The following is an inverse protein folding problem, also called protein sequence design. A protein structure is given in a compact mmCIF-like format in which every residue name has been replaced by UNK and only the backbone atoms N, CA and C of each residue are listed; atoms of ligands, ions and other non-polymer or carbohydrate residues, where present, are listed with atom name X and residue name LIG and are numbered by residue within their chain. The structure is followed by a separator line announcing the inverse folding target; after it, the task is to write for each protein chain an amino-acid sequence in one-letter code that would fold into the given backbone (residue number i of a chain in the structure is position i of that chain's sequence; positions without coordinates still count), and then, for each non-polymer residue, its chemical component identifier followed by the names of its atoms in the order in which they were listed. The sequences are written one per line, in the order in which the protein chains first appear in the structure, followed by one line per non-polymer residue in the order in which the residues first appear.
data_IF_807576593321
#
_entry.id   IF_807576593321
#
_cell.length_a   1.000
_cell.length_b   1.000
_cell.length_c   1.000
_cell.angle_alpha   90.00
_cell.angle_beta   90.00
_cell.angle_gamma   90.00
#
_symmetry.space_group_name_H-M   'P 1'
#
loop_
_entity.id
_entity.type
_entity.pdbx_description
1 polymer ?
#
# COMPACT_ATOMS: atom_id res chain seq x y z
N UNK A 1 4.36 -26.03 -49.69
CA UNK A 1 4.94 -25.08 -48.96
C UNK A 1 6.40 -25.22 -49.43
N UNK A 2 6.85 -26.79 -49.29
CA UNK A 2 8.12 -27.22 -49.88
C UNK A 2 8.78 -25.85 -51.34
N UNK A 3 7.99 -26.68 -52.28
CA UNK A 3 8.37 -25.63 -53.34
C UNK A 3 8.33 -23.71 -53.17
N UNK A 4 7.62 -23.15 -52.08
CA UNK A 4 7.96 -21.56 -51.78
C UNK A 4 8.64 -21.65 -50.71
N UNK A 5 9.15 -22.17 -50.09
CA UNK A 5 10.49 -22.08 -49.10
C UNK A 5 11.51 -22.65 -49.92
N UNK A 6 11.91 -23.27 -50.33
CA UNK A 6 12.95 -23.91 -51.40
C UNK A 6 12.42 -23.68 -53.03
N UNK A 7 12.41 -22.79 -53.09
CA UNK A 7 12.00 -22.82 -55.04
C UNK A 7 13.11 -23.55 -56.25
N UNK A 8 12.62 -24.58 -56.96
CA UNK A 8 13.50 -24.79 -57.84
C UNK A 8 13.99 -24.06 -58.73
N UNK A 9 15.16 -24.36 -59.64
CA UNK A 9 15.63 -23.66 -60.89
C UNK A 9 14.56 -23.49 -61.71
N UNK A 10 14.31 -22.12 -62.68
CA UNK A 10 13.03 -22.80 -63.81
C UNK A 10 12.04 -22.71 -63.22
N UNK A 11 11.59 -23.01 -62.09
CA UNK A 11 10.14 -22.65 -61.80
C UNK A 11 9.59 -21.12 -61.21
N UNK A 12 8.10 -21.02 -61.73
CA UNK A 12 7.70 -19.86 -60.93
C UNK A 12 7.76 -19.08 -60.29
N UNK A 13 8.18 -19.83 -59.20
CA UNK A 13 8.63 -19.51 -57.34
C UNK A 13 10.34 -18.82 -57.45
N UNK A 14 10.76 -18.89 -58.40
CA UNK A 14 12.13 -19.00 -58.73
C UNK A 14 12.35 -18.05 -59.50
N UNK A 15 11.12 -17.24 -60.10
CA UNK A 15 11.66 -15.97 -61.34
C UNK A 15 11.41 -14.90 -60.24
N UNK A 16 12.72 -13.87 -61.11
CA UNK A 16 13.12 -12.69 -60.34
C UNK A 16 12.42 -11.49 -60.80
N UNK A 17 11.56 -10.84 -59.51
CA UNK A 17 10.62 -9.80 -60.00
C UNK A 17 11.39 -8.86 -58.95
N UNK A 18 12.08 -7.43 -59.58
CA UNK A 18 11.97 -6.36 -58.99
C UNK A 18 13.27 -6.45 -57.52
N UNK A 19 14.55 -7.56 -57.69
CA UNK A 19 15.38 -7.83 -57.23
C UNK A 19 15.01 -8.76 -55.97
N UNK A 20 14.05 -9.49 -56.43
CA UNK A 20 12.94 -10.47 -55.35
C UNK A 20 12.25 -11.72 -56.00
N UNK A 21 12.54 -12.94 -55.96
CA UNK A 21 11.82 -13.91 -56.28
C UNK A 21 10.51 -14.24 -55.86
N UNK A 22 9.87 -14.29 -57.19
CA UNK A 22 8.21 -14.72 -57.02
C UNK A 22 7.97 -15.26 -55.47
N UNK A 23 8.50 -16.12 -54.99
CA UNK A 23 8.80 -16.56 -53.51
C UNK A 23 8.35 -15.51 -52.58
N UNK A 24 9.31 -14.68 -52.06
CA UNK A 24 9.58 -13.75 -51.48
C UNK A 24 8.23 -12.81 -51.39
N UNK A 25 7.61 -11.93 -52.84
CA UNK A 25 6.71 -11.59 -52.68
C UNK A 25 5.79 -12.03 -52.16
N UNK A 26 5.32 -12.99 -52.61
CA UNK A 26 4.23 -13.77 -51.87
C UNK A 26 4.19 -13.49 -50.81
N UNK A 27 5.01 -14.16 -50.00
CA UNK A 27 5.61 -14.10 -48.54
C UNK A 27 5.71 -12.93 -48.18
N UNK A 28 6.01 -11.40 -48.16
CA UNK A 28 5.18 -10.25 -47.82
C UNK A 28 4.39 -9.87 -47.87
N UNK A 29 3.64 -10.53 -49.39
CA UNK A 29 2.16 -9.68 -49.37
C UNK A 29 1.43 -10.84 -48.00
N UNK A 30 1.72 -12.26 -47.76
CA UNK A 30 1.02 -12.90 -46.58
C UNK A 30 1.23 -12.14 -45.71
N UNK A 31 2.66 -11.59 -45.32
CA UNK A 31 2.67 -10.82 -43.97
C UNK A 31 1.47 -9.26 -44.08
N UNK A 32 1.76 -8.49 -44.98
CA UNK A 32 0.81 -7.47 -44.67
C UNK A 32 -0.52 -7.78 -44.91
N UNK A 33 -1.47 -8.80 -45.71
CA UNK A 33 -2.55 -9.34 -45.35
C UNK A 33 -2.77 -9.51 -43.76
N UNK A 34 -1.56 -10.66 -43.25
CA UNK A 34 -1.90 -10.98 -41.61
C UNK A 34 -1.56 -9.76 -40.92
N UNK A 35 -0.69 -8.76 -41.27
CA UNK A 35 -0.47 -7.40 -40.36
C UNK A 35 -2.00 -6.55 -39.97
N UNK A 36 -2.90 -6.22 -41.52
CA UNK A 36 -3.97 -5.65 -41.56
C UNK A 36 -5.24 -6.80 -41.23
N UNK A 37 -5.42 -8.29 -40.86
CA UNK A 37 -6.35 -9.15 -40.13
C UNK A 37 -6.45 -8.46 -38.57
N UNK A 38 -4.41 -8.59 -38.47
CA UNK A 38 -4.12 -8.59 -36.83
C UNK A 38 -4.77 -7.22 -36.53
N UNK A 39 -4.43 -6.00 -37.01
CA UNK A 39 -4.79 -4.54 -36.90
C UNK A 39 -6.43 -4.34 -36.93
N UNK A 40 -7.10 -5.23 -38.04
CA UNK A 40 -8.84 -5.03 -37.77
C UNK A 40 -8.89 -5.57 -36.45
N UNK A 41 -8.64 -7.02 -36.57
CA UNK A 41 -8.89 -7.70 -35.33
C UNK A 41 -9.07 -6.84 -34.45
N UNK A 42 -7.59 -6.15 -33.86
CA UNK A 42 -7.53 -6.13 -32.68
C UNK A 42 -8.65 -4.67 -32.07
N UNK A 43 -8.63 -4.39 -33.76
CA UNK A 43 -9.64 -2.87 -33.81
C UNK A 43 -11.11 -3.52 -33.15
N UNK A 44 -11.58 -4.36 -33.57
CA UNK A 44 -13.15 -5.49 -33.36
C UNK A 44 -12.81 -5.66 -31.82
N UNK A 45 -11.95 -6.31 -31.27
CA UNK A 45 -12.01 -6.40 -30.04
C UNK A 45 -11.31 -5.76 -29.02
N UNK A 46 -10.91 -4.94 -29.13
CA UNK A 46 -10.07 -3.92 -28.16
C UNK A 46 -11.36 -2.74 -27.55
N UNK A 47 -12.29 -2.52 -28.30
CA UNK A 47 -13.43 -2.06 -27.43
C UNK A 47 -14.39 -2.82 -26.86
N UNK A 48 -14.87 -3.78 -27.02
CA UNK A 48 -15.62 -4.83 -26.84
C UNK A 48 -15.08 -5.68 -25.40
N UNK A 49 -13.71 -5.59 -24.96
CA UNK A 49 -12.98 -5.55 -23.98
C UNK A 49 -13.33 -4.19 -23.18
N UNK A 50 -13.29 -2.82 -23.66
CA UNK A 50 -12.82 -1.87 -23.18
C UNK A 50 -14.19 -1.41 -22.71
N UNK A 51 -15.59 -1.84 -22.84
CA UNK A 51 -17.33 -1.69 -22.78
C UNK A 51 -17.24 -2.88 -21.78
N UNK A 52 -17.18 -3.64 -21.48
CA UNK A 52 -16.92 -4.74 -20.38
C UNK A 52 -16.35 -3.74 -19.24
N UNK A 53 -15.31 -3.04 -18.98
CA UNK A 53 -14.22 -2.70 -17.96
C UNK A 53 -15.41 -0.92 -17.81
N UNK A 54 -15.72 -0.44 -18.85
CA UNK A 54 -15.74 0.66 -19.05
C UNK A 54 -17.92 1.03 -18.90
N UNK A 55 -18.50 1.36 -17.57
CA UNK A 55 -19.97 1.21 -18.54
C UNK A 55 -20.46 2.96 -18.50
N UNK A 56 -20.02 3.78 -18.82
CA UNK A 56 -20.45 5.31 -19.12
C UNK A 56 -20.12 5.30 -20.17
N UNK A 57 -21.49 5.57 -20.85
CA UNK A 57 -21.64 5.84 -22.37
C UNK A 57 -21.14 7.48 -23.28
N UNK A 58 -20.65 8.06 -22.02
CA UNK A 58 -20.26 9.83 -22.45
C UNK A 58 -18.33 9.69 -22.86
N UNK A 59 -18.12 8.66 -21.92
CA UNK A 59 -16.41 8.09 -22.02
C UNK A 59 -16.01 7.12 -23.34
N UNK A 60 -16.96 6.36 -23.42
CA UNK A 60 -17.52 5.52 -24.62
C UNK A 60 -17.17 6.10 -25.75
N UNK A 61 -17.80 7.47 -26.56
CA UNK A 61 -17.77 7.88 -26.98
C UNK A 61 -16.41 8.41 -27.78
N UNK A 62 -16.07 9.02 -27.56
CA UNK A 62 -14.65 10.03 -27.08
C UNK A 62 -13.85 8.91 -27.01
N UNK A 63 -13.37 8.19 -26.07
CA UNK A 63 -12.40 7.20 -25.80
C UNK A 63 -11.98 5.84 -26.88
N UNK A 64 -13.63 5.64 -26.91
CA UNK A 64 -13.57 4.34 -28.24
C UNK A 64 -12.86 4.33 -29.81
N UNK A 65 -13.22 5.68 -30.10
CA UNK A 65 -13.14 5.69 -31.63
C UNK A 65 -12.16 5.82 -32.07
N UNK A 66 -10.68 6.99 -31.20
CA UNK A 66 -9.52 7.02 -31.67
C UNK A 66 -8.60 6.00 -30.68
N UNK A 67 -9.04 5.16 -29.70
CA UNK A 67 -7.69 4.78 -29.00
C UNK A 67 -7.39 3.21 -29.57
N UNK A 68 -8.61 2.81 -30.38
CA UNK A 68 -8.45 1.35 -30.76
C UNK A 68 -7.35 1.88 -32.56
N UNK A 69 -7.53 2.76 -32.74
CA UNK A 69 -7.07 3.01 -33.88
C UNK A 69 -5.21 2.84 -33.83
N UNK A 70 -4.62 3.27 -32.88
CA UNK A 70 -3.66 3.33 -32.00
C UNK A 70 -2.72 1.89 -31.76
N UNK A 71 -3.76 1.05 -31.13
CA UNK A 71 -3.76 -0.41 -30.21
C UNK A 71 -3.53 -0.91 -31.95
N UNK A 72 -4.30 -0.82 -32.23
CA UNK A 72 -4.36 -1.27 -34.22
C UNK A 72 -3.58 -1.66 -34.84
N UNK A 73 -2.87 -0.40 -34.73
CA UNK A 73 -1.76 0.28 -35.66
C UNK A 73 -0.51 -0.29 -34.54
N UNK A 74 -0.44 -0.60 -33.28
CA UNK A 74 0.62 -1.30 -32.94
C UNK A 74 0.52 -2.83 -33.28
N UNK A 75 -0.87 -3.37 -32.91
CA UNK A 75 -0.88 -4.61 -33.32
C UNK A 75 -0.45 -5.22 -35.05
N UNK A 76 -1.16 -4.62 -36.09
CA UNK A 76 -0.55 -5.08 -36.99
C UNK A 76 1.28 -4.59 -37.30
N UNK A 77 1.94 -3.68 -37.10
CA UNK A 77 3.00 -3.35 -36.90
C UNK A 77 4.33 -4.49 -36.39
N UNK A 78 3.37 -5.32 -34.44
CA UNK A 78 4.24 -5.88 -34.24
C UNK A 78 4.24 -7.25 -34.79
N UNK A 79 3.20 -7.81 -35.26
CA UNK A 79 2.82 -8.88 -36.25
C UNK A 79 3.36 -8.65 -37.44
N UNK A 80 3.84 -7.52 -38.21
CA UNK A 80 4.57 -7.66 -39.43
C UNK A 80 6.19 -7.83 -39.18
N UNK A 81 6.26 -7.45 -37.68
CA UNK A 81 7.67 -7.00 -37.52
C UNK A 81 7.98 -8.90 -37.35
N UNK A 82 7.24 -9.13 -36.06
CA UNK A 82 7.92 -10.69 -35.67
C UNK A 82 7.95 -11.64 -37.15
N UNK A 83 6.98 -11.32 -38.06
CA UNK A 83 6.89 -12.15 -39.20
C UNK A 83 8.20 -11.93 -40.02
N UNK A 84 8.15 -10.86 -40.63
CA UNK A 84 9.45 -10.09 -40.76
C UNK A 84 10.74 -10.69 -40.24
N UNK A 85 10.89 -10.51 -39.07
CA UNK A 85 12.22 -11.52 -38.67
C UNK A 85 12.33 -12.60 -38.54
N UNK A 86 10.97 -13.04 -38.34
CA UNK A 86 11.44 -14.90 -38.50
C UNK A 86 11.38 -15.11 -40.07
N UNK A 87 11.06 -14.40 -41.09
CA UNK A 87 11.47 -14.64 -42.43
C UNK A 87 13.10 -14.23 -42.91
N UNK A 88 13.47 -13.45 -42.22
CA UNK A 88 15.15 -12.97 -42.37
C UNK A 88 15.88 -14.16 -41.47
N UNK A 89 15.62 -14.71 -40.12
CA UNK A 89 16.07 -15.66 -39.69
C UNK A 89 16.25 -16.74 -40.64
N UNK A 90 14.87 -17.02 -41.13
CA UNK A 90 14.79 -18.26 -41.92
C UNK A 90 15.77 -18.50 -43.25
N UNK A 91 16.18 -17.07 -43.46
CA UNK A 91 17.38 -16.57 -45.04
C UNK A 91 18.63 -17.17 -44.62
N UNK A 92 19.27 -17.56 -43.20
CA UNK A 92 20.39 -17.80 -42.54
C UNK A 92 20.44 -19.27 -42.61
N UNK A 93 19.02 -20.08 -43.47
CA UNK A 93 19.28 -21.57 -43.09
C UNK A 93 19.95 -21.95 -44.59
N UNK A 94 20.77 -22.90 -44.97
CA UNK A 94 21.76 -23.08 -46.14
C UNK A 94 20.57 -23.54 -47.61
N UNK A 95 19.14 -23.94 -46.93
CA UNK A 95 18.33 -24.50 -48.04
C UNK A 95 16.76 -23.59 -47.80
N UNK A 96 17.12 -22.39 -47.95
CA UNK A 96 15.97 -21.60 -48.45
C UNK A 96 16.54 -20.65 -49.38
N UNK A 97 15.63 -20.83 -50.47
CA UNK A 97 15.83 -19.70 -51.70
C UNK A 97 15.17 -18.65 -51.57
N UNK A 98 15.53 -17.75 -50.30
CA UNK A 98 14.47 -16.46 -49.93
C UNK A 98 15.50 -15.27 -50.51
N UNK A 99 15.32 -13.76 -51.23
CA UNK A 99 15.64 -13.40 -51.84
C UNK A 99 15.24 -11.81 -50.87
N UNK A 100 15.48 -11.03 -50.12
CA UNK A 100 15.51 -9.84 -50.07
C UNK A 100 17.17 -9.20 -49.85
N UNK A 101 16.66 -8.00 -50.95
CA UNK A 101 17.82 -6.75 -50.62
C UNK A 101 18.01 -6.31 -49.46
N UNK A 102 19.29 -6.46 -49.29
CA UNK A 102 20.11 -5.71 -47.66
C UNK A 102 19.38 -4.32 -47.39
N UNK A 103 18.86 -3.64 -48.17
CA UNK A 103 18.43 -2.37 -47.36
C UNK A 103 16.91 -3.30 -46.87
N UNK A 104 16.36 -3.83 -47.67
CA UNK A 104 14.69 -4.04 -46.81
C UNK A 104 15.21 -5.29 -45.72
N UNK A 105 16.54 -5.63 -45.53
CA UNK A 105 16.46 -6.44 -43.81
C UNK A 105 16.99 -5.23 -42.75
N UNK A 106 17.48 -4.08 -43.57
CA UNK A 106 17.66 -2.84 -42.24
C UNK A 106 16.48 -2.21 -41.92
N UNK A 107 16.11 -1.90 -43.10
CA UNK A 107 15.19 -0.88 -42.64
C UNK A 107 13.96 -1.00 -42.61
N UNK A 108 13.23 -2.39 -42.89
CA UNK A 108 11.03 -2.80 -42.52
C UNK A 108 11.62 -3.45 -41.27
N UNK A 109 12.64 -3.69 -40.72
CA UNK A 109 12.30 -4.11 -39.46
C UNK A 109 12.66 -2.69 -38.00
N UNK A 110 13.25 -2.07 -38.66
CA UNK A 110 13.31 -0.59 -37.78
C UNK A 110 12.22 -0.26 -38.22
N UNK A 111 11.73 0.28 -38.91
CA UNK A 111 10.69 0.95 -39.48
C UNK A 111 9.31 0.46 -39.25
N UNK A 112 9.25 -0.78 -38.99
CA UNK A 112 7.65 -1.73 -38.20
C UNK A 112 8.01 -1.51 -36.76
N UNK A 113 9.54 -1.26 -36.09
CA UNK A 113 9.30 -1.43 -34.99
C UNK A 113 9.34 -0.07 -34.10
N UNK A 114 9.47 0.98 -35.13
CA UNK A 114 9.21 2.81 -34.77
C UNK A 114 8.06 2.78 -34.83
N UNK A 115 7.11 1.90 -35.84
CA UNK A 115 5.48 2.01 -36.23
C UNK A 115 4.85 1.47 -34.97
N UNK A 116 5.84 0.27 -34.36
CA UNK A 116 5.08 -0.23 -33.24
C UNK A 116 5.08 0.58 -32.14
N UNK A 117 6.39 1.07 -31.50
CA UNK A 117 6.58 2.00 -30.64
C UNK A 117 6.00 3.37 -30.36
N UNK A 118 6.01 4.13 -31.39
CA UNK A 118 5.03 5.31 -31.50
C UNK A 118 3.47 4.80 -31.69
N UNK A 119 3.44 4.02 -31.94
CA UNK A 119 1.57 3.33 -31.91
C UNK A 119 1.17 3.42 -30.27
N UNK A 120 2.10 1.98 -29.75
CA UNK A 120 2.34 2.10 -28.63
C UNK A 120 2.26 3.48 -27.35
N UNK A 121 2.79 4.22 -27.60
CA UNK A 121 3.10 5.56 -26.57
C UNK A 121 1.47 6.24 -26.96
N UNK A 122 1.39 6.54 -28.72
CA UNK A 122 -0.51 7.08 -28.89
C UNK A 122 -1.23 6.40 -27.86
N UNK A 123 -1.33 5.08 -28.18
CA UNK A 123 -2.06 4.47 -27.45
C UNK A 123 -2.10 4.62 -25.57
N UNK A 124 -0.76 4.24 -25.17
CA UNK A 124 -0.78 4.87 -23.99
C UNK A 124 -1.44 6.25 -23.19
N UNK A 125 -0.57 7.01 -24.11
CA UNK A 125 -1.21 8.35 -23.99
C UNK A 125 -2.85 8.81 -23.62
N UNK A 126 -3.20 8.17 -24.73
CA UNK A 126 -4.81 8.17 -24.65
C UNK A 126 -5.47 7.34 -23.20
N UNK A 127 -4.88 6.53 -22.86
CA UNK A 127 -5.18 5.72 -21.98
C UNK A 127 -5.20 6.43 -20.11
N UNK A 128 -4.50 7.36 -20.62
CA UNK A 128 -4.11 8.51 -19.22
C UNK A 128 -5.80 9.33 -19.54
N UNK A 129 -6.03 10.04 -20.52
CA UNK A 129 -6.64 10.57 -20.84
C UNK A 129 -8.12 9.80 -20.30
N UNK A 130 -8.22 8.75 -20.34
CA UNK A 130 -9.78 8.25 -19.64
C UNK A 130 -9.48 8.52 -18.32
N UNK A 131 -8.33 8.36 -17.35
CA UNK A 131 -8.72 8.56 -16.00
C UNK A 131 -9.41 10.01 -15.57
N UNK A 132 -9.15 10.97 -16.34
CA UNK A 132 -9.96 12.70 -16.15
C UNK A 132 -11.47 12.69 -16.39
N UNK A 133 -11.69 11.55 -17.26
CA UNK A 133 -12.78 11.54 -18.04
C UNK A 133 -13.98 10.74 -16.83
N UNK A 134 -13.01 9.43 -16.41
CA UNK A 134 -13.56 8.57 -15.21
C UNK A 134 -13.95 9.34 -14.14
N UNK A 135 -12.77 10.13 -13.48
CA UNK A 135 -12.65 10.66 -12.44
C UNK A 135 -13.79 12.06 -12.55
N UNK A 136 -14.38 12.83 -13.44
CA UNK A 136 -15.15 13.29 -13.98
C UNK A 136 -16.70 13.24 -14.17
N UNK A 137 -16.53 12.00 -14.02
CA UNK A 137 -17.67 11.02 -13.99
C UNK A 137 -18.50 10.45 -12.29
N UNK A 138 -17.31 10.25 -11.80
CA UNK A 138 -17.31 9.79 -10.42
C UNK A 138 -17.76 11.19 -9.18
N UNK A 139 -17.64 12.27 -9.99
CA UNK A 139 -18.27 13.67 -9.49
C UNK A 139 -19.22 14.04 -10.00
N UNK A 140 -20.07 13.57 -9.56
CA UNK A 140 -22.09 14.15 -9.54
C UNK A 140 -22.18 15.17 -9.56
N UNK A 141 -21.89 16.24 -8.09
CA UNK A 141 -21.85 16.78 -7.47
C UNK A 141 -21.23 17.99 -7.80
N UNK A 142 -19.96 17.81 -8.42
CA UNK A 142 -18.60 19.18 -8.58
C UNK A 142 -17.97 19.51 -6.94
N UNK A 143 -18.13 18.14 -6.03
CA UNK A 143 -17.55 18.31 -4.47
C UNK A 143 -16.57 18.25 -4.82
N UNK A 144 -15.60 17.49 -5.88
CA UNK A 144 -14.07 17.51 -5.65
C UNK A 144 -13.44 18.88 -5.08
N UNK A 145 -13.03 18.76 -3.84
CA UNK A 145 -11.61 19.90 -3.34
C UNK A 145 -10.90 20.12 -4.49
N UNK A 146 -10.22 21.57 -4.93
CA UNK A 146 -9.29 21.66 -4.81
C UNK A 146 -7.89 21.05 -5.09
N UNK A 147 -7.97 20.30 -3.96
CA UNK A 147 -7.00 19.24 -3.55
C UNK A 147 -6.94 18.46 -4.40
N UNK A 148 -7.96 17.83 -4.55
CA UNK A 148 -8.66 16.10 -5.21
C UNK A 148 -8.11 16.61 -6.73
N UNK A 149 -8.28 17.34 -7.35
CA UNK A 149 -8.10 17.86 -8.51
C UNK A 149 -6.47 18.49 -9.20
N UNK A 150 -5.85 18.83 -8.04
CA UNK A 150 -4.89 18.70 -8.16
C UNK A 150 -3.60 17.03 -8.29
N UNK A 151 -4.35 16.77 -7.14
CA UNK A 151 -4.13 15.34 -7.00
C UNK A 151 -4.34 14.16 -8.32
N UNK A 152 -4.97 14.15 -8.69
CA UNK A 152 -5.21 13.88 -10.26
C UNK A 152 -4.76 14.15 -11.11
N UNK A 153 -4.32 15.70 -11.61
CA UNK A 153 -3.61 16.44 -12.28
C UNK A 153 -1.96 15.77 -12.15
N UNK A 154 -1.86 15.90 -10.78
CA UNK A 154 -0.42 15.19 -10.64
C UNK A 154 -0.41 14.03 -11.45
N UNK A 155 -0.97 12.93 -10.61
CA UNK A 155 -0.95 11.39 -11.33
C UNK A 155 -0.64 11.50 -12.49
N UNK A 156 -1.74 12.34 -13.42
CA UNK A 156 -1.72 12.32 -15.06
C UNK A 156 -0.78 12.89 -15.00
N UNK A 157 0.09 14.16 -14.60
CA UNK A 157 1.56 14.43 -15.51
C UNK A 157 2.48 13.40 -15.06
N UNK A 158 2.78 12.98 -13.96
CA UNK A 158 3.29 12.07 -13.49
C UNK A 158 3.49 10.51 -14.72
N UNK A 159 2.16 9.88 -15.07
CA UNK A 159 2.00 9.07 -15.98
C UNK A 159 2.16 9.53 -17.71
N UNK A 160 1.87 10.62 -17.79
CA UNK A 160 2.38 10.99 -19.13
C UNK A 160 3.71 11.52 -19.34
N UNK A 161 4.63 11.93 -18.47
CA UNK A 161 6.09 11.84 -18.06
C UNK A 161 6.81 10.53 -18.26
N UNK A 162 5.92 9.21 -17.52
CA UNK A 162 6.65 7.52 -17.50
C UNK A 162 6.02 7.09 -19.03
N UNK A 163 5.25 7.38 -19.71
CA UNK A 163 4.74 7.02 -21.04
C UNK A 163 5.99 7.39 -22.10
N UNK A 164 6.59 9.25 -21.71
CA UNK A 164 7.04 9.94 -23.05
C UNK A 164 8.40 8.99 -22.61
N UNK A 165 8.65 8.60 -21.60
CA UNK A 165 10.28 8.75 -20.93
C UNK A 165 10.23 7.33 -21.48
N UNK A 166 9.80 6.09 -21.22
CA UNK A 166 9.52 4.95 -21.47
C UNK A 166 9.52 4.53 -22.72
N UNK A 167 8.64 5.34 -23.92
CA UNK A 167 8.44 5.71 -24.98
C UNK A 167 9.84 5.72 -25.82
N UNK A 168 10.39 6.91 -25.04
CA UNK A 168 11.84 7.37 -25.55
C UNK A 168 12.59 6.51 -26.19
N UNK A 169 12.57 5.82 -24.96
CA UNK A 169 14.04 4.54 -24.94
C UNK A 169 13.23 3.54 -26.18
N UNK A 170 12.56 2.82 -26.26
CA UNK A 170 11.69 2.17 -27.42
C UNK A 170 11.68 2.58 -28.68
N UNK A 171 12.09 4.20 -28.92
CA UNK A 171 11.76 4.47 -30.02
C UNK A 171 13.13 5.07 -30.71
N UNK A 172 14.34 5.06 -29.35
CA UNK A 172 15.59 5.33 -29.93
C UNK A 172 16.21 3.97 -29.96
N UNK A 173 15.71 2.84 -29.57
CA UNK A 173 16.29 1.34 -30.01
C UNK A 173 15.71 1.38 -31.20
N UNK A 174 14.73 1.61 -32.03
CA UNK A 174 14.01 1.60 -33.23
C UNK A 174 14.81 2.30 -34.63
N UNK A 175 15.25 3.38 -33.96
CA UNK A 175 16.48 4.46 -34.32
C UNK A 175 17.99 3.50 -34.69
N UNK A 176 18.45 2.74 -33.81
CA UNK A 176 19.93 2.02 -34.06
C UNK A 176 20.50 2.26 -33.01
N UNK A 177 19.85 2.87 -31.76
CA UNK A 177 20.48 3.41 -30.61
C UNK A 177 21.37 1.85 -29.61
N UNK A 178 22.09 2.26 -29.27
CA UNK A 178 22.43 1.15 -28.03
C UNK A 178 21.28 1.18 -26.67
N UNK A 179 20.67 0.04 -26.67
CA UNK A 179 19.83 0.11 -25.56
C UNK A 179 20.69 -0.51 -24.32
N UNK A 180 21.25 -1.28 -24.51
CA UNK A 180 22.24 -1.66 -22.82
C UNK A 180 22.81 -0.69 -22.64
N UNK A 181 23.40 0.12 -23.54
CA UNK A 181 24.08 1.63 -22.58
C UNK A 181 22.99 2.52 -22.41
N UNK A 182 22.08 2.51 -22.62
CA UNK A 182 20.62 3.07 -21.97
C UNK A 182 20.07 2.71 -20.64
N UNK A 183 19.88 1.57 -20.60
CA UNK A 183 19.28 0.79 -19.91
C UNK A 183 20.31 0.62 -18.79
N UNK A 184 21.67 0.98 -18.72
CA UNK A 184 22.87 0.65 -18.16
C UNK A 184 22.54 2.02 -16.92
N UNK A 185 22.47 3.19 -17.85
CA UNK A 185 22.72 5.10 -16.97
C UNK A 185 21.25 5.04 -16.44
N UNK A 186 19.85 4.11 -17.18
CA UNK A 186 18.42 4.47 -16.54
C UNK A 186 18.86 3.31 -15.34
N UNK A 187 19.28 2.44 -15.28
CA UNK A 187 19.32 1.43 -13.84
C UNK A 187 20.09 2.29 -12.63
N UNK A 188 21.23 3.10 -12.78
CA UNK A 188 21.63 3.82 -11.83
C UNK A 188 20.87 4.99 -11.53
N UNK A 189 20.51 5.77 -12.40
CA UNK A 189 19.02 6.59 -12.11
C UNK A 189 18.12 6.24 -11.60
N UNK A 190 17.56 5.22 -12.06
CA UNK A 190 16.32 4.42 -11.67
C UNK A 190 16.57 4.15 -9.83
N UNK A 191 17.38 3.95 -9.44
CA UNK A 191 18.05 3.04 -8.35
C UNK A 191 17.70 4.32 -7.02
N UNK A 192 18.41 5.63 -7.97
CA UNK A 192 18.55 6.91 -7.42
C UNK A 192 16.98 7.20 -7.10
N UNK A 193 15.81 7.40 -7.67
CA UNK A 193 14.73 7.72 -7.59
C UNK A 193 13.97 6.68 -6.67
N UNK A 194 14.24 5.36 -7.29
CA UNK A 194 13.78 4.23 -5.95
C UNK A 194 13.99 4.60 -4.43
N UNK A 195 14.91 4.73 -4.04
CA UNK A 195 15.79 5.21 -2.44
C UNK A 195 14.91 6.63 -2.24
N UNK A 196 14.58 7.63 -3.27
CA UNK A 196 14.18 8.69 -3.19
C UNK A 196 12.41 8.47 -2.70
N UNK A 197 12.26 7.79 -3.12
CA UNK A 197 10.49 7.46 -3.30
C UNK A 197 10.01 6.41 -2.26
N UNK A 198 10.99 5.36 -1.54
CA UNK A 198 11.32 4.50 -0.49
C UNK A 198 10.29 4.76 0.76
N UNK A 199 10.27 6.37 1.34
CA UNK A 199 9.26 6.54 2.53
C UNK A 199 7.93 6.66 2.24
N UNK A 200 7.65 7.42 0.66
CA UNK A 200 6.32 7.08 0.09
C UNK A 200 5.43 5.61 0.28
N UNK A 201 6.56 4.89 -0.54
CA UNK A 201 5.91 3.79 -0.86
C UNK A 201 6.00 2.78 0.57
N UNK A 202 6.58 3.07 1.71
CA UNK A 202 6.56 2.48 2.96
C UNK A 202 5.39 2.88 3.87
N UNK A 203 4.90 4.33 3.72
CA UNK A 203 3.69 4.93 4.14
C UNK A 203 2.50 4.12 3.70
N UNK A 204 2.32 3.69 2.04
CA UNK A 204 1.33 3.28 1.75
C UNK A 204 0.90 2.17 1.94
N UNK A 205 1.86 0.95 1.85
CA UNK A 205 2.12 -0.06 2.99
C UNK A 205 1.62 0.01 4.33
N UNK A 206 2.33 1.09 4.85
CA UNK A 206 2.00 1.22 6.30
C UNK A 206 0.31 1.03 5.86
N UNK A 207 -0.39 1.93 6.21
CA UNK A 207 -1.36 1.94 5.52
C UNK A 207 -2.26 1.14 5.33
N UNK A 208 -2.02 0.30 4.12
CA UNK A 208 -2.45 -1.07 4.14
C UNK A 208 -2.73 -1.87 4.45
N UNK A 209 -1.60 -2.17 6.12
CA UNK A 209 -1.75 -3.13 6.72
C UNK A 209 -2.35 -2.69 8.02
N UNK A 210 -2.32 -1.81 8.36
CA UNK A 210 -3.21 -0.44 9.39
C UNK A 210 -4.50 -1.50 8.92
N UNK A 211 -5.24 -0.78 7.67
CA UNK A 211 -6.29 -1.34 7.22
C UNK A 211 -6.68 -2.79 7.08
N UNK A 212 -5.97 -3.58 6.91
CA UNK A 212 -5.65 -4.95 6.80
C UNK A 212 -6.04 -5.93 7.96
N UNK A 213 -5.26 -5.56 8.87
CA UNK A 213 -4.78 -6.01 10.35
C UNK A 213 -5.74 -5.45 11.38
N UNK A 214 -5.91 -4.45 11.27
CA UNK A 214 -7.03 -3.81 12.18
C UNK A 214 -5.90 -3.71 13.34
N UNK A 215 -4.89 -3.21 13.73
CA UNK A 215 -4.47 -3.70 15.16
C UNK A 215 -5.35 -2.31 16.01
N UNK A 216 -5.82 -1.27 15.25
CA UNK A 216 -6.49 0.02 16.11
C UNK A 216 -7.43 0.19 15.16
N UNK A 217 -8.88 0.86 15.40
CA UNK A 217 -9.69 1.52 14.80
C UNK A 217 -9.39 3.16 15.44
N UNK A 218 -10.45 3.96 14.14
CA UNK A 218 -10.49 5.16 14.50
C UNK A 218 -11.43 5.20 15.60
N UNK A 219 -11.26 6.18 17.27
CA UNK A 219 -11.53 6.52 18.37
C UNK A 219 -11.28 5.46 19.30
N UNK A 220 -10.35 4.43 18.70
CA UNK A 220 -9.58 3.84 19.77
C UNK A 220 -8.25 5.15 20.63
N UNK A 221 -8.10 4.40 22.18
CA UNK A 221 -7.37 4.75 22.41
C UNK A 221 -5.84 4.34 22.66
N UNK A 222 -5.13 4.58 21.94
CA UNK A 222 -3.59 4.27 21.83
C UNK A 222 -2.31 4.54 21.97
N UNK A 223 -1.09 3.96 22.47
CA UNK A 223 -0.11 4.47 22.79
C UNK A 223 1.26 3.85 21.45
N UNK A 224 1.93 4.48 21.15
CA UNK A 224 2.73 4.23 19.98
C UNK A 224 3.70 4.79 20.46
N UNK A 225 4.81 4.21 20.71
CA UNK A 225 6.34 4.92 21.14
C UNK A 225 6.18 6.01 22.43
N UNK A 226 6.13 7.18 21.91
CA UNK A 226 6.46 8.36 22.84
C UNK A 226 4.78 9.40 22.83
N UNK A 227 3.93 8.83 22.30
CA UNK A 227 2.51 9.42 21.48
C UNK A 227 1.54 8.35 22.02
N UNK A 228 0.94 9.43 23.23
CA UNK A 228 -0.69 8.99 23.52
C UNK A 228 -2.01 9.63 22.87
N UNK A 229 -2.69 9.05 22.72
CA UNK A 229 -3.98 9.59 22.21
C UNK A 229 -5.27 8.87 21.80
N UNK A 230 -5.77 9.74 21.30
CA UNK A 230 -7.13 8.81 20.16
C UNK A 230 -6.60 9.18 19.09
N UNK A 231 -7.17 7.84 18.12
CA UNK A 231 -7.35 7.78 17.39
C UNK A 231 -8.06 8.50 16.03
N UNK A 232 -8.34 9.67 15.67
CA UNK A 232 -8.90 10.40 14.83
C UNK A 232 -9.45 10.25 13.60
N UNK A 233 -7.89 9.91 12.61
CA UNK A 233 -8.18 10.03 11.13
C UNK A 233 -6.93 9.17 10.80
N UNK A 234 -7.24 7.83 9.41
CA UNK A 234 -6.24 7.08 9.04
C UNK A 234 -6.22 7.83 7.80
N UNK A 235 -5.00 8.33 7.41
CA UNK A 235 -5.26 8.89 5.58
C UNK A 235 -4.09 7.85 5.09
N UNK A 236 -4.04 8.13 3.84
CA UNK A 236 -2.90 7.44 2.98
C UNK A 236 -1.25 6.98 3.41
N UNK A 237 -1.08 8.46 4.11
CA UNK A 237 0.40 8.58 4.77
C UNK A 237 0.90 8.76 6.19
N UNK A 238 -0.46 9.06 6.54
CA UNK A 238 0.08 9.49 8.06
C UNK A 238 -1.67 8.78 8.85
N UNK A 239 -1.26 8.94 10.40
CA UNK A 239 -2.61 8.36 10.91
C UNK A 239 -2.85 9.88 11.45
N UNK A 240 -3.92 10.46 12.36
CA UNK A 240 -3.97 11.27 13.01
C UNK A 240 -4.12 10.83 14.27
N UNK A 241 -3.52 11.72 15.93
CA UNK A 241 -3.77 11.19 17.03
C UNK A 241 -4.04 12.43 17.67
N UNK A 242 -5.23 12.16 18.14
CA UNK A 242 -5.31 13.65 19.48
C UNK A 242 -4.96 13.08 20.54
N UNK A 243 -4.09 14.09 21.11
CA UNK A 243 -3.67 14.34 22.89
C UNK A 243 -4.68 14.20 23.80
N UNK A 244 -4.46 13.75 25.02
CA UNK A 244 -5.30 14.72 25.93
C UNK A 244 -5.49 15.88 26.24
N UNK A 245 -4.33 16.59 25.71
CA UNK A 245 -4.68 18.21 25.64
C UNK A 245 -5.26 18.56 24.48
N UNK A 246 -5.79 17.93 23.99
CA UNK A 246 -6.81 18.31 22.81
C UNK A 246 -5.73 18.25 21.21
N UNK A 247 -4.58 18.11 21.53
CA UNK A 247 -3.42 18.46 19.92
C UNK A 247 -3.69 17.17 19.49
N UNK A 248 -3.06 17.46 17.67
CA UNK A 248 -3.17 16.46 16.99
C UNK A 248 -1.67 16.11 17.04
N UNK A 249 -1.54 15.30 16.87
CA UNK A 249 0.14 14.27 16.69
C UNK A 249 -0.36 13.93 15.08
N UNK A 250 0.84 14.17 14.01
CA UNK A 250 0.15 12.99 12.78
C UNK A 250 1.70 12.09 12.57
N UNK A 251 1.32 10.79 12.87
CA UNK A 251 2.22 10.03 13.12
C UNK A 251 2.34 9.52 11.35
N UNK A 252 3.31 8.91 10.89
CA UNK A 252 3.52 8.16 9.29
C UNK A 252 3.35 7.00 9.73
N UNK A 253 2.45 6.65 9.14
CA UNK A 253 2.11 5.27 8.57
C UNK A 253 2.94 3.95 8.84
N UNK A 254 4.07 4.24 8.16
CA UNK A 254 5.39 3.64 7.94
C UNK A 254 5.96 3.43 9.32
N UNK A 255 5.69 4.27 10.66
CA UNK A 255 6.05 4.01 12.16
C UNK A 255 4.88 3.30 12.91
N UNK A 256 3.87 3.00 12.18
CA UNK A 256 2.30 2.18 12.73
C UNK A 256 3.19 0.75 13.01
N UNK A 257 3.51 0.39 11.43
CA UNK A 257 3.93 -0.79 11.29
C UNK A 257 5.24 -1.94 12.10
N UNK A 258 5.99 -0.82 12.09
CA UNK A 258 7.19 -0.97 12.85
C UNK A 258 7.58 -1.04 14.00
N UNK A 259 6.65 -0.35 14.92
CA UNK A 259 6.52 0.45 16.66
C UNK A 259 5.55 -0.64 17.10
N UNK A 260 5.40 -0.90 18.17
CA UNK A 260 4.52 -2.24 19.01
C UNK A 260 3.47 -1.21 19.41
N UNK A 261 2.45 -1.49 18.85
CA UNK A 261 0.90 -0.62 19.46
C UNK A 261 0.56 -1.12 20.43
N UNK A 262 0.27 -0.13 21.50
CA UNK A 262 -0.83 -0.32 22.97
C UNK A 262 -1.92 -0.40 22.55
N UNK A 263 -2.92 -0.93 22.63
CA UNK A 263 -4.74 -0.34 22.23
C UNK A 263 -5.11 -0.26 23.53
N UNK A 264 -5.43 0.51 24.11
CA UNK A 264 -6.78 0.58 25.23
C UNK A 264 -8.05 0.43 25.17
N UNK A 265 -8.48 0.54 23.60
CA UNK A 265 -9.41 0.15 23.20
C UNK A 265 -10.42 -1.20 23.19
N UNK A 266 -9.21 -2.07 23.24
CA UNK A 266 -9.29 -3.11 22.65
C UNK A 266 -9.23 -3.83 24.54
N UNK A 267 -9.18 -3.22 25.60
CA UNK A 267 -8.73 -3.11 26.86
C UNK A 267 -10.44 -4.23 27.21
N UNK A 268 -9.97 -5.61 27.94
CA UNK A 268 -11.13 -6.39 28.15
C UNK A 268 -11.34 -6.39 29.86
N UNK A 269 -10.65 -5.55 30.67
CA UNK A 269 -10.61 -5.19 31.85
C UNK A 269 -9.62 -3.82 32.10
N UNK A 270 -9.96 -3.05 33.16
CA UNK A 270 -8.83 -2.12 34.04
C UNK A 270 -7.99 -2.60 35.23
N UNK A 271 -7.02 -2.83 34.89
CA UNK A 271 -5.83 -3.71 36.49
C UNK A 271 -5.54 -2.03 36.77
N UNK A 272 -6.10 -2.27 38.35
CA UNK A 272 -5.74 -0.82 39.10
C UNK A 272 -4.59 -1.80 40.28
N UNK A 273 -3.46 -1.12 40.11
CA UNK A 273 -2.10 -2.06 41.43
C UNK A 273 -2.05 -0.23 42.21
N UNK A 274 -1.91 -0.48 43.59
CA UNK A 274 -1.08 0.56 44.10
C UNK A 274 -0.28 -0.09 45.59
N UNK A 275 -0.35 0.59 45.99
CA UNK A 275 1.24 0.55 47.41
C UNK A 275 0.44 1.38 48.46
N UNK A 276 0.30 0.73 49.46
CA UNK A 276 -0.02 1.42 50.21
C UNK A 276 1.24 1.00 51.76
N UNK A 277 1.36 2.66 52.34
CA UNK A 277 2.66 2.47 53.41
C UNK A 277 1.74 2.09 54.78
N UNK A 278 2.21 1.47 55.55
CA UNK A 278 1.92 1.46 57.00
C UNK A 278 2.83 1.88 58.11
N UNK A 279 2.46 2.03 59.21
CA UNK A 279 3.82 2.77 60.23
C UNK A 279 4.54 1.22 60.69
N UNK A 280 5.56 1.25 60.68
CA UNK A 280 6.61 -0.20 61.40
C UNK A 280 6.12 -0.65 62.55
N UNK A 281 5.87 -0.08 63.30
CA UNK A 281 5.74 -0.50 64.79
C UNK A 281 3.63 -1.11 64.56
N UNK A 282 3.06 -1.00 64.05
CA UNK A 282 1.70 -1.77 63.41
C UNK A 282 1.75 -3.23 64.16
N UNK A 283 1.00 -3.72 64.63
CA UNK A 283 0.39 -5.11 64.85
C UNK A 283 0.18 -5.82 63.77
N UNK A 284 1.01 -7.10 63.79
CA UNK A 284 1.51 -7.67 62.56
C UNK A 284 -0.28 -8.80 62.38
N UNK A 285 -0.89 -8.87 63.61
CA UNK A 285 -2.55 -9.30 63.50
C UNK A 285 -3.41 -8.32 62.89
N UNK A 286 -3.29 -7.01 63.16
CA UNK A 286 -4.09 -6.22 62.94
C UNK A 286 -3.90 -5.47 61.61
N UNK A 287 -2.69 -5.76 60.66
CA UNK A 287 -2.18 -5.75 59.48
C UNK A 287 -2.69 -7.18 58.15
N UNK A 288 -2.59 -8.23 58.95
CA UNK A 288 -3.12 -9.26 58.44
C UNK A 288 -4.66 -8.92 58.02
N UNK A 289 -5.71 -9.04 59.67
CA UNK A 289 -7.10 -8.45 59.19
C UNK A 289 -7.49 -7.61 58.32
N UNK A 290 -6.42 -5.97 58.24
CA UNK A 290 -7.09 -5.15 57.21
C UNK A 290 -6.71 -5.61 56.14
N UNK A 291 -5.53 -6.39 55.43
CA UNK A 291 -5.58 -7.32 54.21
C UNK A 291 -6.96 -7.74 53.85
N UNK A 292 -7.20 -8.98 54.81
CA UNK A 292 -8.20 -9.62 54.19
C UNK A 292 -9.52 -8.97 54.19
N UNK A 293 -9.66 -7.72 55.17
CA UNK A 293 -10.90 -7.06 54.94
C UNK A 293 -10.70 -6.10 53.35
N UNK A 294 -9.72 -5.46 53.40
CA UNK A 294 -9.49 -4.95 51.70
C UNK A 294 -9.80 -6.09 50.95
N UNK A 295 -9.46 -6.88 50.75
CA UNK A 295 -9.79 -8.07 49.58
C UNK A 295 -11.40 -8.31 50.02
N UNK A 296 -12.52 -8.68 50.33
CA UNK A 296 -13.33 -8.81 50.71
C UNK A 296 -14.27 -7.56 50.01
N UNK A 297 -14.03 -6.21 50.68
CA UNK A 297 -14.32 -5.73 49.96
C UNK A 297 -14.27 -4.71 48.55
N UNK A 298 -12.94 -5.75 48.30
CA UNK A 298 -12.96 -5.83 46.18
C UNK A 298 -13.65 -6.64 45.90
N UNK A 299 -13.12 -7.61 46.29
CA UNK A 299 -14.83 -8.84 45.92
C UNK A 299 -15.92 -8.80 46.30
N UNK A 300 -16.27 -7.85 46.90
CA UNK A 300 -17.85 -7.71 47.09
C UNK A 300 -18.33 -6.62 46.39
N UNK A 301 -17.36 -5.95 45.71
CA UNK A 301 -17.30 -5.05 44.69
C UNK A 301 -18.17 -5.26 43.14
N UNK A 302 -19.01 -4.61 42.78
CA UNK A 302 -19.99 -5.35 41.67
C UNK A 302 -19.16 -5.46 40.56
N UNK A 303 -18.06 -4.28 40.34
CA UNK A 303 -17.27 -4.17 39.30
C UNK A 303 -15.97 -5.30 39.12
N UNK A 304 -15.78 -5.77 40.30
CA UNK A 304 -14.30 -6.64 40.13
C UNK A 304 -14.73 -7.94 39.01
N UNK A 305 -13.77 -8.30 38.03
CA UNK A 305 -14.09 -9.08 37.41
C UNK A 305 -13.16 -10.71 37.28
N UNK A 306 -11.70 -10.47 38.54
CA UNK A 306 -11.24 -11.37 38.58
C UNK A 306 -10.78 -11.65 39.86
N UNK A 307 -11.78 -11.70 40.97
CA UNK A 307 -11.43 -11.86 42.60
C UNK A 307 -10.25 -12.72 42.97
N UNK A 308 -10.14 -14.03 42.00
CA UNK A 308 -9.33 -14.93 42.11
C UNK A 308 -7.69 -14.97 42.03
N UNK A 309 -7.78 -13.47 41.61
CA UNK A 309 -6.33 -12.85 40.46
C UNK A 309 -6.01 -11.54 41.29
N UNK A 310 -6.98 -11.01 42.36
CA UNK A 310 -7.18 -10.02 42.73
C UNK A 310 -6.77 -10.08 43.85
N UNK A 311 -5.87 -9.41 44.84
CA UNK A 311 -5.32 -9.54 46.08
C UNK A 311 -4.55 -8.09 46.69
N UNK A 312 -4.31 -8.62 48.02
CA UNK A 312 -4.02 -7.36 49.33
C UNK A 312 -3.04 -7.69 50.19
N UNK A 313 -1.83 -7.69 49.68
CA UNK A 313 -0.72 -8.23 50.65
C UNK A 313 -0.03 -7.64 51.28
N UNK A 314 0.98 -7.66 52.35
CA UNK A 314 2.69 -7.53 52.78
C UNK A 314 3.47 -7.79 51.73
N UNK A 315 3.73 -6.77 51.08
CA UNK A 315 5.38 -6.78 49.88
C UNK A 315 6.33 -7.13 50.45
N UNK A 316 6.39 -6.07 51.31
CA UNK A 316 7.72 -5.77 51.59
C UNK A 316 7.84 -4.74 53.16
N UNK A 317 8.89 -5.25 54.52
CA UNK A 317 9.30 -4.33 55.12
C UNK A 317 10.42 -3.47 54.65
N UNK A 318 10.21 -2.12 54.36
CA UNK A 318 11.17 -1.31 54.60
C UNK A 318 12.16 -0.94 55.35
N UNK A 319 12.36 0.18 55.85
CA UNK A 319 13.50 0.70 56.62
C UNK A 319 12.35 1.73 57.96
N UNK A 320 11.25 2.15 56.99
CA UNK A 320 10.66 3.02 57.80
C UNK A 320 9.22 2.90 57.25
N UNK A 321 8.67 1.51 56.55
CA UNK A 321 7.37 1.56 56.43
C UNK A 321 7.08 0.00 56.23
N UNK A 322 6.10 -0.50 56.41
CA UNK A 322 5.12 -1.57 56.02
C UNK A 322 4.62 -1.65 54.60
N UNK A 323 4.63 -1.76 53.18
CA UNK A 323 4.48 -1.80 52.20
C UNK A 323 3.71 -2.90 52.11
N UNK A 324 1.92 -2.69 51.78
CA UNK A 324 1.28 -3.74 51.06
C UNK A 324 0.78 -3.00 49.84
N UNK A 325 1.14 -4.09 48.87
CA UNK A 325 0.60 -4.22 47.48
C UNK A 325 -0.75 -4.40 47.77
N UNK A 326 -2.04 -3.89 46.47
CA UNK A 326 -3.37 -4.12 46.44
C UNK A 326 -2.93 -4.27 45.06
N UNK A 327 -3.89 -5.17 44.60
CA UNK A 327 -3.87 -5.85 42.75
C UNK A 327 -5.19 -6.14 42.37
N UNK A 328 -5.60 -5.25 41.57
CA UNK A 328 -7.71 -5.57 41.13
C UNK A 328 -7.44 -5.26 39.64
N UNK A 329 -8.69 -5.86 39.34
CA UNK A 329 -9.14 -5.74 37.78
C UNK A 329 -10.91 -5.92 38.28
N UNK A 330 -11.23 -4.61 37.25
CA UNK A 330 -12.21 -3.56 37.17
C UNK A 330 -13.13 -3.73 35.71
N UNK A 331 -14.02 -4.29 35.52
CA UNK A 331 -15.12 -3.74 34.21
C UNK A 331 -15.64 -2.46 34.69
N UNK A 332 -14.68 -1.48 34.46
CA UNK A 332 -15.57 -0.30 34.58
C UNK A 332 -15.60 0.65 33.40
N UNK A 333 -16.21 1.05 32.53
CA UNK A 333 -15.91 2.85 31.22
C UNK A 333 -14.72 3.07 32.30
N UNK A 334 -13.55 3.80 30.82
CA UNK A 334 -12.84 4.63 31.74
C UNK A 334 -13.32 6.08 31.89
N UNK A 335 -12.50 7.10 32.47
CA UNK A 335 -12.93 8.03 32.47
C UNK A 335 -13.58 8.81 33.79
N UNK A 336 -14.91 8.92 33.81
CA UNK A 336 -15.47 9.31 35.08
C UNK A 336 -15.55 8.14 36.06
N UNK A 337 -16.19 7.09 35.23
CA UNK A 337 -16.66 5.59 36.27
C UNK A 337 -15.55 5.19 37.16
N UNK A 338 -14.43 5.13 36.28
CA UNK A 338 -13.25 4.65 36.70
C UNK A 338 -12.77 5.41 38.48
N UNK A 339 -12.73 6.50 37.75
CA UNK A 339 -12.13 7.39 38.74
C UNK A 339 -13.18 7.42 40.12
N UNK A 340 -13.98 7.40 40.01
CA UNK A 340 -15.34 7.21 40.95
C UNK A 340 -14.98 5.75 41.54
N UNK A 341 -15.15 4.72 40.90
CA UNK A 341 -14.38 3.62 41.75
C UNK A 341 -13.49 3.42 42.30
N UNK A 342 -12.20 4.06 41.69
CA UNK A 342 -10.96 4.26 42.44
C UNK A 342 -11.43 5.24 43.75
N UNK A 343 -11.75 6.19 44.01
CA UNK A 343 -12.40 6.88 44.62
C UNK A 343 -12.72 6.03 46.16
N UNK A 344 -14.09 5.52 45.74
CA UNK A 344 -15.15 4.94 46.38
C UNK A 344 -14.12 3.73 47.41
N UNK A 345 -13.21 3.03 46.62
CA UNK A 345 -12.34 2.08 46.91
C UNK A 345 -11.01 2.55 47.86
N UNK A 346 -10.82 3.55 47.66
CA UNK A 346 -9.35 4.40 48.48
C UNK A 346 -10.27 4.84 49.91
N UNK A 347 -11.11 5.58 49.65
CA UNK A 347 -11.83 5.93 50.88
C UNK A 347 -12.54 4.48 51.60
N UNK A 348 -12.75 3.61 50.97
CA UNK A 348 -12.90 2.64 51.93
C UNK A 348 -11.77 1.82 52.57
N UNK A 349 -10.87 1.74 52.22
CA UNK A 349 -9.38 1.43 52.54
C UNK A 349 -8.93 2.18 53.88
N UNK A 350 -8.96 3.31 53.38
CA UNK A 350 -9.18 4.41 54.36
C UNK A 350 -9.67 4.02 55.62
N UNK A 351 -11.03 3.87 55.59
CA UNK A 351 -11.89 3.76 56.87
C UNK A 351 -12.16 2.13 57.81
N UNK A 352 -11.15 1.30 56.52
CA UNK A 352 -10.87 -0.39 56.68
C UNK A 352 -9.94 0.17 58.18
N UNK A 353 -8.78 1.03 57.83
CA UNK A 353 -7.36 1.14 58.02
C UNK A 353 -7.77 2.12 59.59
N UNK A 354 -8.52 2.67 59.24
CA UNK A 354 -9.00 3.41 61.26
C UNK A 354 -9.83 2.74 61.79
N UNK A 355 -10.58 2.05 61.46
CA UNK A 355 -11.39 0.47 62.28
C UNK A 355 -10.78 -0.35 62.93
N UNK A 356 -9.37 -0.65 61.90
CA UNK A 356 -8.51 -1.59 62.92
C UNK A 356 -7.23 -1.15 63.56
N UNK A 357 -7.18 0.56 63.74
CA UNK A 357 -6.57 1.32 64.48
C UNK A 357 -5.36 1.19 64.25
N UNK A 358 -4.95 1.19 62.47
CA UNK A 358 -3.27 1.54 61.88
C UNK A 358 -3.20 2.80 61.27
N UNK A 359 -2.95 3.03 61.39
CA UNK A 359 -1.73 4.51 60.61
C UNK A 359 -1.04 4.28 59.63
N UNK A 360 -1.10 5.11 58.40
CA UNK A 360 -0.42 5.48 57.82
C UNK A 360 0.57 5.76 57.83
N UNK A 361 2.23 5.61 57.07
CA UNK A 361 3.18 6.04 57.10
C UNK A 361 3.16 7.69 56.79
N UNK A 362 3.73 8.42 58.04
CA UNK A 362 3.57 9.99 57.61
C UNK A 362 5.15 9.93 57.69
N UNK A 363 6.13 10.62 56.74
CA UNK A 363 7.61 10.69 56.89
C UNK A 363 8.05 11.91 58.03
N UNK A 364 6.96 12.66 58.29
CA UNK A 364 7.11 13.82 59.46
C UNK A 364 7.10 13.65 60.58
N UNK A 365 6.14 12.30 61.43
CA UNK A 365 6.11 11.50 62.64
C UNK A 365 7.25 11.31 63.18
N UNK A 366 8.04 10.15 62.31
CA UNK A 366 9.08 9.70 62.91
C UNK A 366 10.26 11.04 63.23
N UNK A 367 10.51 11.74 62.81
CA UNK A 367 11.16 12.85 63.03
C UNK A 367 11.40 13.51 64.93
N UNK A 368 10.14 13.18 64.67
CA UNK A 368 9.60 14.20 66.77
C UNK A 368 10.58 13.19 67.34
N UNK A 369 10.50 11.72 67.04
CA UNK A 369 10.82 10.94 68.57
C UNK A 369 12.60 10.76 68.94
N UNK A 370 13.16 11.54 68.37
CA UNK A 370 14.98 11.40 68.95
C UNK A 370 14.56 12.47 70.17
#
# INVERSE_FOLDING_TARGET
MSGILNPEDGSFWADEVFFMNNATIVMLFGILTLSVFARIGVMALAPRILRKIVQSDSIQAKTIRDSDKALGTAAGAGVALFLINTLIDMMGDVNTGIELPDLAIRIIPNVLQFIFAISLVVWAFRLVSIVQDVVGLLDNDDELDGTERTLISAIESILRFAIVFIGSVFIADALGFNLTSLVAGLGISGLALALAAKDTISNLFGATTVLLDRPFKIGDWVIIDSVEGEVTEISLRTTLIRTAADTIVTVPNANLVNTPVENFGKRRWRRWQTALHLELNSDPAKVADFCAQVLESIHESPVTVKPESSWCQVSTLTATSLDISVNLYWDVAGGAPERKAKEELVLSIMQTAKDNGLTFFDPRMVQTSQ
#
